data_IF_604222702569
#
_entry.id   IF_604222702569
#
_cell.length_a   1.000
_cell.length_b   1.000
_cell.length_c   1.000
_cell.angle_alpha   90.00
_cell.angle_beta   90.00
_cell.angle_gamma   90.00
#
_symmetry.space_group_name_H-M   'P 1'
#
loop_
_entity.id
_entity.type
_entity.pdbx_description
1 polymer ?
#
# COMPACT_ATOMS: atom_id res chain seq x y z
N UNK A 1 -66.36 53.66 -81.65
CA UNK A 1 -66.62 53.38 -80.34
C UNK A 1 -65.80 51.75 -79.96
N UNK A 2 -66.07 51.16 -80.55
CA UNK A 2 -66.27 49.89 -79.88
C UNK A 2 -64.19 49.07 -79.97
N UNK A 3 -63.64 49.82 -80.73
CA UNK A 3 -62.44 48.98 -80.95
C UNK A 3 -61.63 49.73 -79.53
N UNK A 4 -62.10 51.20 -78.93
CA UNK A 4 -61.46 51.80 -77.65
C UNK A 4 -61.85 50.69 -76.27
N UNK A 5 -63.53 50.48 -76.79
CA UNK A 5 -63.63 49.31 -75.61
C UNK A 5 -63.36 47.78 -75.45
N UNK A 6 -62.67 47.61 -76.22
CA UNK A 6 -61.76 46.39 -76.32
C UNK A 6 -60.46 46.38 -76.31
N UNK A 7 -60.11 47.71 -76.21
CA UNK A 7 -58.12 47.59 -75.54
C UNK A 7 -58.45 47.72 -74.20
N UNK A 8 -59.61 48.80 -73.53
CA UNK A 8 -59.98 49.04 -72.21
C UNK A 8 -59.97 47.94 -71.59
N UNK A 9 -60.90 46.86 -72.25
CA UNK A 9 -61.28 45.69 -71.35
C UNK A 9 -60.28 44.79 -71.76
N UNK A 10 -58.92 44.61 -72.22
CA UNK A 10 -58.22 43.91 -72.56
C UNK A 10 -56.82 44.50 -71.36
N UNK A 11 -56.44 45.93 -71.27
CA UNK A 11 -55.91 46.39 -70.46
C UNK A 11 -56.21 46.51 -68.79
N UNK A 12 -57.75 46.10 -68.19
CA UNK A 12 -58.34 46.11 -67.20
C UNK A 12 -57.81 44.37 -67.10
N UNK A 13 -58.01 43.45 -67.85
CA UNK A 13 -57.90 42.16 -67.59
C UNK A 13 -56.79 41.76 -67.37
N UNK A 14 -55.35 42.49 -68.05
CA UNK A 14 -53.85 42.30 -67.60
C UNK A 14 -53.74 42.80 -66.55
N UNK A 15 -54.19 43.95 -66.20
CA UNK A 15 -54.15 44.34 -64.90
C UNK A 15 -54.51 43.84 -63.48
N UNK A 16 -56.06 43.33 -64.21
CA UNK A 16 -56.39 42.31 -62.80
C UNK A 16 -55.51 40.91 -62.82
N UNK A 17 -55.05 40.33 -63.74
CA UNK A 17 -54.27 38.94 -63.62
C UNK A 17 -52.65 39.84 -63.03
N UNK A 18 -52.28 40.92 -63.30
CA UNK A 18 -50.78 41.04 -62.79
C UNK A 18 -51.30 41.45 -61.14
N UNK A 19 -52.67 42.34 -60.42
CA UNK A 19 -53.04 42.32 -59.37
C UNK A 19 -53.35 41.37 -58.75
N UNK A 20 -53.57 40.37 -58.72
CA UNK A 20 -53.68 38.86 -58.54
C UNK A 20 -52.94 38.16 -58.76
N UNK A 21 -51.49 38.17 -59.53
CA UNK A 21 -50.30 37.58 -58.74
C UNK A 21 -49.45 38.68 -57.96
N UNK A 22 -49.41 39.83 -58.26
CA UNK A 22 -48.38 40.48 -56.99
C UNK A 22 -49.14 39.99 -55.79
N UNK A 23 -50.40 39.91 -55.44
CA UNK A 23 -51.45 39.60 -54.43
C UNK A 23 -50.88 37.89 -53.89
N UNK A 24 -50.55 36.88 -55.11
CA UNK A 24 -50.39 35.58 -54.51
C UNK A 24 -48.80 35.65 -53.92
N UNK A 25 -47.76 36.35 -54.93
CA UNK A 25 -46.55 36.27 -54.26
C UNK A 25 -45.89 37.14 -53.01
N UNK A 26 -47.35 38.00 -52.89
CA UNK A 26 -47.49 38.80 -51.00
C UNK A 26 -47.41 38.12 -50.43
N UNK A 27 -48.79 37.22 -50.33
CA UNK A 27 -49.22 36.25 -49.84
C UNK A 27 -48.40 34.99 -49.46
N UNK A 28 -47.48 34.81 -50.53
CA UNK A 28 -46.64 33.59 -50.44
C UNK A 28 -44.80 34.46 -49.38
N UNK A 29 -44.81 35.78 -49.68
CA UNK A 29 -43.86 36.20 -49.03
C UNK A 29 -43.99 36.15 -47.51
N UNK A 30 -45.63 36.74 -46.98
CA UNK A 30 -45.88 36.73 -45.38
C UNK A 30 -45.67 35.56 -44.81
N UNK A 31 -46.45 34.47 -45.75
CA UNK A 31 -46.13 33.08 -45.04
C UNK A 31 -44.72 32.18 -45.18
N UNK A 32 -43.98 32.85 -46.25
CA UNK A 32 -42.89 32.25 -45.54
C UNK A 32 -41.76 32.83 -44.57
N UNK A 33 -42.13 34.45 -44.43
CA UNK A 33 -41.54 35.30 -43.15
C UNK A 33 -42.03 34.20 -42.07
N UNK A 34 -43.52 33.66 -42.41
CA UNK A 34 -44.07 33.23 -40.59
C UNK A 34 -43.16 31.76 -40.04
N UNK A 35 -43.39 30.99 -41.37
CA UNK A 35 -42.57 29.82 -41.19
C UNK A 35 -40.74 29.55 -41.31
N UNK A 36 -40.30 30.69 -41.77
CA UNK A 36 -39.30 30.40 -41.32
C UNK A 36 -39.01 31.59 -40.35
N UNK A 37 -39.26 32.24 -40.17
CA UNK A 37 -38.58 33.48 -39.05
C UNK A 37 -39.15 33.65 -38.21
N UNK A 38 -40.70 33.09 -37.94
CA UNK A 38 -41.94 33.62 -37.21
C UNK A 38 -42.29 35.09 -36.66
N UNK A 39 -42.01 35.83 -37.86
CA UNK A 39 -42.22 37.03 -37.74
C UNK A 39 -43.57 37.29 -38.50
N UNK A 40 -44.11 38.15 -37.91
CA UNK A 40 -45.45 39.30 -38.46
C UNK A 40 -44.87 40.27 -39.56
N UNK A 41 -45.64 40.83 -40.43
CA UNK A 41 -45.11 42.05 -41.10
C UNK A 41 -44.51 42.91 -40.44
N UNK A 42 -46.03 43.48 -39.47
CA UNK A 42 -45.36 44.79 -38.47
C UNK A 42 -43.71 44.47 -37.78
N UNK A 43 -43.55 43.52 -36.80
CA UNK A 43 -42.69 42.94 -36.53
C UNK A 43 -41.35 42.98 -37.85
N UNK A 44 -41.37 42.51 -38.60
CA UNK A 44 -40.33 42.30 -39.70
C UNK A 44 -40.24 43.63 -40.21
N UNK A 45 -41.02 45.07 -40.30
CA UNK A 45 -41.16 46.23 -40.46
C UNK A 45 -40.24 46.75 -39.39
N UNK A 46 -39.89 46.17 -38.10
CA UNK A 46 -39.57 47.07 -36.84
C UNK A 46 -38.11 46.38 -37.02
N UNK A 47 -37.69 45.12 -36.89
CA UNK A 47 -36.80 44.27 -36.96
C UNK A 47 -35.79 44.76 -38.05
N UNK A 48 -36.52 44.80 -40.09
CA UNK A 48 -35.60 45.29 -40.99
C UNK A 48 -34.82 46.53 -41.03
N UNK A 49 -33.84 45.79 -41.45
CA UNK A 49 -32.88 47.22 -41.87
C UNK A 49 -33.09 47.72 -43.40
N UNK A 50 -33.21 48.65 -43.79
CA UNK A 50 -33.74 49.16 -45.40
C UNK A 50 -32.40 48.57 -46.30
N UNK A 51 -32.73 47.58 -47.22
CA UNK A 51 -31.65 46.98 -48.21
C UNK A 51 -31.17 48.01 -49.23
N UNK A 52 -30.69 48.95 -49.16
CA UNK A 52 -30.07 49.74 -50.32
C UNK A 52 -29.80 49.07 -51.55
N UNK A 53 -28.85 47.94 -51.57
CA UNK A 53 -28.24 47.28 -52.64
C UNK A 53 -28.66 45.48 -52.31
N UNK A 54 -29.82 45.33 -52.94
CA UNK A 54 -30.70 44.17 -52.81
C UNK A 54 -30.02 43.22 -53.52
N UNK A 55 -29.15 43.17 -55.15
CA UNK A 55 -28.65 42.17 -55.42
C UNK A 55 -27.17 41.98 -54.64
N UNK A 56 -26.45 42.54 -54.28
CA UNK A 56 -25.43 42.21 -53.31
C UNK A 56 -25.90 41.54 -51.87
N UNK A 57 -26.81 41.80 -51.62
CA UNK A 57 -27.56 41.25 -50.83
C UNK A 57 -27.89 39.99 -50.29
N UNK A 58 -28.73 39.49 -51.81
CA UNK A 58 -28.99 38.29 -52.01
C UNK A 58 -27.41 37.55 -52.25
N UNK A 59 -26.40 37.36 -52.93
CA UNK A 59 -25.14 36.92 -53.35
C UNK A 59 -25.08 36.75 -51.86
N UNK A 60 -24.49 37.81 -51.11
CA UNK A 60 -23.92 37.04 -49.67
C UNK A 60 -24.75 36.31 -49.24
N UNK A 61 -26.36 36.80 -48.92
CA UNK A 61 -27.33 35.41 -48.57
C UNK A 61 -27.01 34.29 -49.07
N UNK A 62 -26.57 33.75 -50.54
CA UNK A 62 -26.54 32.45 -50.83
C UNK A 62 -25.07 32.37 -51.12
N UNK A 63 -23.83 32.99 -50.48
CA UNK A 63 -22.73 32.75 -50.36
C UNK A 63 -22.72 32.09 -48.92
N UNK A 64 -23.15 32.87 -47.61
CA UNK A 64 -23.62 32.34 -46.46
C UNK A 64 -24.47 30.97 -46.09
N UNK A 65 -25.29 30.74 -47.10
CA UNK A 65 -26.40 29.45 -47.27
C UNK A 65 -25.31 28.53 -47.64
N UNK A 66 -24.91 28.73 -48.56
CA UNK A 66 -23.71 27.36 -49.28
C UNK A 66 -22.36 27.23 -48.33
N UNK A 67 -21.94 28.47 -47.02
CA UNK A 67 -20.52 28.29 -46.64
C UNK A 67 -21.59 27.03 -45.42
N UNK A 68 -22.84 27.52 -44.91
CA UNK A 68 -23.73 26.79 -43.67
C UNK A 68 -23.63 24.86 -44.28
N UNK A 69 -24.17 24.87 -45.36
CA UNK A 69 -24.25 23.70 -45.91
C UNK A 69 -23.06 23.38 -45.94
N UNK A 70 -21.91 23.55 -46.76
CA UNK A 70 -20.34 23.42 -46.83
C UNK A 70 -19.52 22.70 -45.15
N UNK A 71 -20.77 23.15 -43.73
CA UNK A 71 -20.13 22.51 -42.51
C UNK A 71 -20.64 21.88 -42.36
N UNK A 72 -21.63 20.83 -43.07
CA UNK A 72 -22.72 19.67 -43.08
C UNK A 72 -23.12 19.49 -41.43
N UNK A 73 -23.06 18.78 -40.40
CA UNK A 73 -24.15 18.56 -39.51
C UNK A 73 -23.17 19.39 -38.60
N UNK A 74 -23.14 20.08 -37.63
CA UNK A 74 -22.06 20.91 -37.05
C UNK A 74 -22.87 20.72 -35.60
N UNK A 75 -21.93 19.67 -34.64
CA UNK A 75 -23.02 18.80 -33.76
C UNK A 75 -22.27 20.32 -32.48
N UNK A 76 -23.54 21.16 -32.62
CA UNK A 76 -23.68 22.81 -31.49
C UNK A 76 -23.09 22.21 -30.46
N UNK A 77 -23.54 21.45 -29.41
CA UNK A 77 -22.94 20.39 -28.09
C UNK A 77 -21.61 20.38 -28.16
N UNK A 78 -20.86 19.90 -29.20
CA UNK A 78 -19.39 19.85 -29.09
C UNK A 78 -18.73 20.42 -28.32
N UNK A 79 -18.72 22.05 -28.36
CA UNK A 79 -18.54 22.64 -27.45
C UNK A 79 -18.73 22.57 -26.00
N UNK A 80 -20.06 22.24 -25.38
CA UNK A 80 -19.95 21.98 -23.91
C UNK A 80 -19.63 20.50 -23.81
N UNK A 81 -19.71 19.74 -24.26
CA UNK A 81 -19.47 18.40 -24.03
C UNK A 81 -17.83 18.46 -24.07
N UNK A 82 -17.00 19.27 -25.22
CA UNK A 82 -15.11 19.45 -24.83
C UNK A 82 -15.43 20.23 -23.78
N UNK A 83 -15.33 20.95 -22.90
CA UNK A 83 -16.02 22.14 -21.79
C UNK A 83 -15.48 20.69 -21.02
N UNK A 84 -16.82 19.96 -20.54
CA UNK A 84 -16.99 19.25 -19.83
C UNK A 84 -15.91 18.04 -19.54
N UNK A 85 -15.58 17.70 -20.68
CA UNK A 85 -14.64 16.38 -20.73
C UNK A 85 -13.28 16.75 -20.41
N UNK A 86 -13.11 18.34 -21.04
CA UNK A 86 -11.77 19.14 -20.87
C UNK A 86 -10.94 19.30 -18.80
N UNK A 87 -12.49 20.04 -18.29
CA UNK A 87 -12.44 19.62 -16.71
C UNK A 87 -12.23 18.55 -16.24
N UNK A 88 -13.07 17.37 -16.31
CA UNK A 88 -12.86 16.11 -15.96
C UNK A 88 -12.01 15.36 -16.43
N UNK A 89 -10.70 15.23 -17.41
CA UNK A 89 -9.68 15.14 -18.00
C UNK A 89 -8.73 15.95 -17.34
N UNK A 90 -8.53 17.30 -16.65
CA UNK A 90 -7.67 17.92 -16.00
C UNK A 90 -7.59 17.54 -14.44
N UNK A 91 -8.80 17.02 -13.67
CA UNK A 91 -8.97 16.43 -12.63
C UNK A 91 -8.32 15.37 -12.59
N UNK A 92 -8.71 14.58 -13.36
CA UNK A 92 -8.21 13.06 -13.70
C UNK A 92 -6.88 13.07 -13.62
N UNK A 93 -6.16 14.18 -14.57
CA UNK A 93 -4.91 13.72 -14.26
C UNK A 93 -3.85 14.43 -13.04
N UNK A 94 -4.39 15.48 -12.80
CA UNK A 94 -3.80 15.33 -11.39
C UNK A 94 -4.32 14.67 -9.98
N UNK A 95 -5.12 13.74 -10.56
CA UNK A 95 -5.56 12.48 -9.37
C UNK A 95 -4.30 11.62 -9.57
N UNK A 96 -3.78 11.73 -11.22
CA UNK A 96 -2.75 10.48 -11.69
C UNK A 96 -1.37 10.96 -11.04
N UNK A 97 -1.18 12.11 -11.39
CA UNK A 97 0.06 12.48 -11.12
C UNK A 97 0.30 12.62 -9.69
N UNK A 98 -0.84 12.83 -8.54
CA UNK A 98 -0.76 13.19 -7.80
C UNK A 98 -0.27 11.48 -6.83
N UNK A 99 -1.34 10.52 -6.93
CA UNK A 99 -0.43 9.17 -7.07
C UNK A 99 0.64 8.65 -7.30
N UNK A 100 0.79 8.91 -8.93
CA UNK A 100 2.68 8.59 -9.01
C UNK A 100 3.39 9.53 -8.56
N UNK A 101 3.28 10.47 -7.94
CA UNK A 101 4.33 11.17 -6.71
C UNK A 101 4.11 10.49 -5.75
N UNK A 102 3.29 10.43 -4.98
CA UNK A 102 3.05 9.10 -4.12
C UNK A 102 3.33 7.90 -4.17
N UNK A 103 3.35 7.03 -4.90
CA UNK A 103 3.69 5.92 -5.19
C UNK A 103 5.16 6.16 -5.56
N UNK A 104 6.26 7.15 -5.74
CA UNK A 104 7.29 7.25 -6.03
C UNK A 104 7.82 7.53 -4.44
N UNK A 105 7.11 8.14 -4.14
CA UNK A 105 7.68 8.34 -2.03
C UNK A 105 7.70 7.33 -1.49
N UNK A 106 6.72 6.44 -2.01
CA UNK A 106 6.45 5.40 -0.92
C UNK A 106 7.30 3.89 -1.29
N UNK A 107 7.85 3.95 -3.08
CA UNK A 107 9.21 2.99 -2.91
C UNK A 107 10.94 3.42 -2.49
N UNK A 108 10.86 5.05 -2.66
CA UNK A 108 11.99 5.48 -1.77
C UNK A 108 12.26 5.45 -0.44
N UNK A 109 11.03 5.60 0.10
CA UNK A 109 10.91 4.82 1.68
C UNK A 109 10.78 3.64 1.97
N UNK A 110 10.83 3.02 0.62
CA UNK A 110 10.90 1.09 1.12
C UNK A 110 12.20 0.98 0.67
N UNK A 111 13.05 1.29 -0.34
CA UNK A 111 14.60 1.36 -0.16
C UNK A 111 15.41 1.84 1.12
N UNK A 112 14.98 2.82 1.61
CA UNK A 112 15.51 3.63 2.77
C UNK A 112 15.37 2.32 3.66
N UNK A 113 14.35 1.85 4.12
CA UNK A 113 13.60 0.90 5.23
C UNK A 113 14.44 -0.36 5.24
N UNK A 114 14.71 -0.70 3.45
CA UNK A 114 15.55 -2.03 3.39
C UNK A 114 16.87 -2.19 3.68
N UNK A 115 17.28 -0.75 3.04
CA UNK A 115 19.04 -0.59 3.57
C UNK A 115 19.09 -0.50 5.56
N UNK A 116 18.54 0.07 5.45
CA UNK A 116 18.72 0.24 7.51
C UNK A 116 18.45 -1.05 7.90
N UNK A 117 17.22 -2.01 7.51
CA UNK A 117 17.04 -3.03 7.76
C UNK A 117 18.18 -4.33 7.56
N UNK A 118 18.85 -3.95 6.42
CA UNK A 118 20.00 -4.91 6.26
C UNK A 118 21.17 -4.08 7.04
N UNK A 119 21.28 -2.97 7.27
CA UNK A 119 23.00 -2.38 7.89
C UNK A 119 22.79 -3.29 9.32
N UNK A 120 21.32 -2.73 10.07
CA UNK A 120 21.13 -3.32 11.79
C UNK A 120 20.87 -5.13 11.49
N UNK A 121 20.31 -5.75 10.85
CA UNK A 121 20.54 -6.91 11.05
C UNK A 121 22.21 -7.64 10.87
N UNK A 122 22.71 -7.50 9.64
CA UNK A 122 24.40 -7.68 10.05
C UNK A 122 25.07 -6.97 11.00
N UNK A 123 24.71 -6.24 11.49
CA UNK A 123 25.38 -5.55 13.05
C UNK A 123 24.99 -6.12 14.23
N UNK A 124 23.50 -7.00 14.07
CA UNK A 124 22.91 -7.46 15.21
C UNK A 124 23.23 -8.55 14.95
N UNK A 125 23.82 -8.92 13.98
CA UNK A 125 23.99 -10.46 13.28
C UNK A 125 25.52 -10.87 13.91
N UNK A 126 26.40 -9.87 13.56
CA UNK A 126 27.86 -10.07 14.05
C UNK A 126 27.82 -10.10 15.25
N UNK A 127 27.27 -9.17 16.07
CA UNK A 127 26.85 -9.38 17.55
C UNK A 127 26.04 -10.68 18.29
N UNK A 128 25.51 -11.27 17.63
CA UNK A 128 25.17 -12.57 17.95
C UNK A 128 26.13 -13.42 17.85
N UNK A 129 26.53 -13.70 16.81
CA UNK A 129 27.80 -14.55 16.40
C UNK A 129 28.72 -14.47 17.74
N UNK A 130 29.70 -13.06 17.90
CA UNK A 130 30.37 -13.41 18.53
C UNK A 130 29.97 -13.57 20.14
N UNK A 131 28.95 -13.06 20.61
CA UNK A 131 28.09 -13.92 21.90
C UNK A 131 27.75 -15.46 21.72
N UNK A 132 27.38 -15.85 20.90
CA UNK A 132 27.30 -17.16 19.97
C UNK A 132 28.22 -18.11 20.89
N UNK A 133 29.97 -17.97 20.18
CA UNK A 133 31.03 -18.05 20.17
C UNK A 133 31.74 -18.31 21.76
N UNK A 134 31.30 -17.07 22.49
CA UNK A 134 31.71 -17.14 24.05
C UNK A 134 30.81 -17.99 24.40
N UNK A 135 29.53 -17.44 24.84
CA UNK A 135 28.30 -18.62 25.30
C UNK A 135 28.62 -19.85 25.29
N UNK A 136 28.76 -20.52 23.74
CA UNK A 136 29.47 -21.82 23.24
C UNK A 136 30.40 -22.10 24.27
N UNK A 137 31.91 -21.46 24.72
CA UNK A 137 32.79 -22.01 25.09
C UNK A 137 32.32 -22.29 26.73
N UNK A 138 31.67 -21.02 27.31
CA UNK A 138 31.20 -21.04 28.70
C UNK A 138 30.69 -22.45 28.84
N UNK A 139 29.37 -22.80 28.16
CA UNK A 139 28.43 -23.90 28.53
C UNK A 139 28.82 -25.01 27.98
N UNK A 140 29.67 -25.34 27.48
CA UNK A 140 30.59 -26.79 26.67
C UNK A 140 32.21 -26.93 27.28
N UNK A 141 32.09 -25.56 28.10
CA UNK A 141 33.75 -26.22 28.84
C UNK A 141 34.68 -26.36 27.70
N UNK A 142 34.85 -25.55 26.51
CA UNK A 142 35.66 -25.47 25.71
C UNK A 142 34.98 -25.30 24.44
N UNK A 143 35.77 -25.24 23.04
CA UNK A 143 35.45 -26.11 21.63
C UNK A 143 35.59 -24.26 20.79
N UNK A 144 34.74 -24.86 20.08
CA UNK A 144 34.03 -22.97 19.39
C UNK A 144 32.95 -23.25 17.80
N UNK A 145 32.22 -22.48 18.41
CA UNK A 145 31.06 -22.00 17.51
C UNK A 145 30.37 -20.94 16.63
N UNK A 146 30.39 -21.03 15.85
CA UNK A 146 29.79 -19.71 15.09
C UNK A 146 28.74 -19.59 13.88
N UNK A 147 27.56 -18.52 13.71
CA UNK A 147 26.88 -18.84 12.88
C UNK A 147 27.57 -17.99 11.56
N UNK A 148 27.01 -18.82 10.58
CA UNK A 148 27.54 -18.03 9.13
C UNK A 148 26.18 -17.29 7.88
N UNK A 149 25.86 -17.02 6.85
CA UNK A 149 25.25 -16.56 5.75
C UNK A 149 25.41 -18.11 5.34
N UNK A 150 24.14 -18.46 4.31
CA UNK A 150 24.25 -19.51 3.48
C UNK A 150 24.66 -18.63 1.69
N UNK A 151 23.95 -17.63 1.90
CA UNK A 151 24.55 -16.95 0.81
C UNK A 151 24.19 -15.60 1.36
N UNK A 152 25.69 -14.56 0.97
CA UNK A 152 26.29 -13.52 1.16
C UNK A 152 25.53 -12.24 0.20
N UNK A 153 24.70 -12.60 -0.98
CA UNK A 153 24.37 -11.80 -1.62
C UNK A 153 23.17 -11.20 -1.12
N UNK A 154 22.19 -11.73 -0.21
CA UNK A 154 21.08 -10.90 0.49
C UNK A 154 20.85 -11.94 1.74
N UNK A 155 21.45 -10.64 2.59
CA UNK A 155 21.59 -11.14 4.14
C UNK A 155 20.47 -11.42 4.88
N UNK A 156 19.06 -10.82 3.80
CA UNK A 156 17.50 -10.66 4.57
C UNK A 156 16.73 -11.86 4.23
N UNK A 157 17.45 -12.81 3.32
CA UNK A 157 16.52 -13.89 2.95
C UNK A 157 17.62 -14.83 2.93
N UNK A 158 19.19 -14.79 3.51
CA UNK A 158 19.89 -16.06 3.57
C UNK A 158 19.26 -16.61 4.58
N UNK A 159 19.71 -18.36 4.49
CA UNK A 159 19.41 -18.75 5.58
C UNK A 159 21.09 -18.90 6.37
N UNK A 160 20.80 -19.41 7.44
CA UNK A 160 21.73 -19.50 8.50
C UNK A 160 21.97 -20.98 8.80
N UNK A 161 23.65 -20.64 8.72
CA UNK A 161 24.99 -22.49 8.85
C UNK A 161 25.28 -22.29 10.40
N UNK A 162 24.84 -23.09 11.24
CA UNK A 162 25.68 -22.95 12.58
C UNK A 162 26.55 -24.37 12.70
N UNK A 163 28.21 -24.05 12.64
CA UNK A 163 29.09 -24.63 12.97
C UNK A 163 29.78 -24.59 14.22
N UNK A 164 29.78 -25.96 14.89
CA UNK A 164 30.02 -25.85 16.31
C UNK A 164 31.12 -27.59 15.84
N UNK A 165 32.24 -27.14 16.87
CA UNK A 165 32.96 -28.11 17.23
C UNK A 165 33.28 -27.87 18.67
N UNK A 166 32.68 -28.97 19.43
CA UNK A 166 32.67 -29.42 20.97
C UNK A 166 34.36 -29.70 21.04
N UNK A 167 34.60 -29.54 22.46
CA UNK A 167 35.97 -29.99 23.10
C UNK A 167 36.02 -31.38 22.66
N UNK A 168 36.86 -31.95 22.22
CA UNK A 168 37.70 -33.40 22.00
C UNK A 168 36.63 -34.32 20.95
N UNK A 169 35.95 -33.44 20.16
CA UNK A 169 35.20 -33.73 19.32
C UNK A 169 35.26 -33.15 17.67
N UNK A 170 35.42 -34.08 16.46
CA UNK A 170 35.32 -33.03 15.09
C UNK A 170 34.02 -33.45 14.83
N UNK A 171 33.64 -32.69 14.78
CA UNK A 171 32.27 -32.71 14.33
C UNK A 171 31.95 -31.25 12.91
N UNK A 172 31.32 -32.38 11.84
CA UNK A 172 31.09 -31.84 10.19
C UNK A 172 29.79 -31.36 10.50
N UNK A 173 28.94 -31.96 11.09
CA UNK A 173 27.61 -31.54 11.18
C UNK A 173 26.24 -31.55 12.10
N UNK A 174 25.79 -30.68 12.51
CA UNK A 174 25.08 -29.97 13.75
C UNK A 174 24.23 -31.41 13.88
N UNK A 175 24.21 -32.73 12.83
CA UNK A 175 22.82 -33.55 13.05
C UNK A 175 23.94 -35.14 13.82
N UNK A 176 25.41 -34.75 13.67
CA UNK A 176 26.38 -35.77 14.84
C UNK A 176 26.35 -35.76 15.91
N UNK A 177 25.61 -34.49 16.28
CA UNK A 177 25.18 -34.35 17.91
C UNK A 177 24.42 -35.25 18.52
N UNK A 178 24.66 -35.17 20.00
CA UNK A 178 23.58 -35.94 20.76
C UNK A 178 22.55 -34.49 20.98
N UNK A 179 21.63 -35.68 21.49
CA UNK A 179 20.40 -34.54 21.75
C UNK A 179 20.42 -33.46 22.56
N UNK A 180 21.07 -34.11 23.70
CA UNK A 180 21.81 -32.74 25.09
C UNK A 180 22.90 -31.87 24.40
N UNK A 181 23.58 -32.18 23.30
CA UNK A 181 24.64 -31.42 22.72
C UNK A 181 23.67 -30.59 21.99
N UNK A 182 22.83 -30.89 20.99
CA UNK A 182 21.69 -30.17 20.11
C UNK A 182 21.26 -28.92 21.05
N UNK A 183 20.68 -29.56 22.47
CA UNK A 183 20.36 -28.69 23.41
C UNK A 183 20.54 -27.40 23.94
N UNK A 184 22.27 -27.80 23.89
CA UNK A 184 23.04 -26.90 24.92
C UNK A 184 23.08 -25.67 23.65
N UNK A 185 23.62 -26.20 22.57
CA UNK A 185 23.97 -25.66 21.26
C UNK A 185 22.58 -24.30 21.11
N UNK A 186 21.33 -24.67 21.24
CA UNK A 186 19.66 -24.19 21.15
C UNK A 186 20.23 -23.10 21.91
N UNK A 187 20.64 -23.87 23.29
CA UNK A 187 20.32 -22.72 24.32
C UNK A 187 21.29 -21.21 24.55
N UNK A 188 22.43 -22.17 23.85
CA UNK A 188 23.51 -20.89 24.03
C UNK A 188 23.55 -20.20 22.85
N UNK A 189 22.35 -20.72 21.13
CA UNK A 189 22.19 -19.31 20.02
C UNK A 189 21.17 -18.29 20.93
N UNK A 190 20.26 -19.19 22.01
CA UNK A 190 19.19 -18.30 22.78
C UNK A 190 19.62 -17.07 23.30
N UNK A 191 20.20 -17.56 24.31
CA UNK A 191 21.14 -17.02 25.06
C UNK A 191 21.94 -15.76 24.31
N UNK A 192 22.87 -15.97 23.32
CA UNK A 192 23.81 -15.05 22.53
C UNK A 192 22.29 -13.55 21.87
N UNK A 193 20.90 -14.22 21.73
CA UNK A 193 20.38 -13.55 21.31
C UNK A 193 20.23 -12.81 22.18
N UNK A 194 19.82 -13.26 23.18
CA UNK A 194 19.29 -12.44 24.33
C UNK A 194 20.45 -11.17 24.86
N UNK A 195 21.33 -11.69 24.66
CA UNK A 195 22.93 -10.89 25.14
C UNK A 195 22.97 -9.81 24.40
N UNK A 196 22.16 -9.40 23.27
CA UNK A 196 22.31 -8.40 22.91
C UNK A 196 21.25 -7.60 22.45
N UNK A 197 20.05 -7.74 22.98
CA UNK A 197 18.34 -6.96 23.56
C UNK A 197 18.02 -7.62 24.53
N UNK A 198 18.72 -7.71 26.29
CA UNK A 198 18.17 -8.44 27.33
C UNK A 198 16.70 -7.74 27.60
N UNK A 199 15.78 -9.20 27.54
CA UNK A 199 14.39 -8.44 28.11
C UNK A 199 14.34 -8.48 29.01
N UNK A 200 13.42 -7.87 30.06
CA UNK A 200 13.20 -7.31 31.12
C UNK A 200 12.82 -8.02 32.65
N UNK A 201 12.30 -9.75 32.21
CA UNK A 201 11.98 -11.09 32.34
C UNK A 201 11.87 -12.16 31.09
N UNK A 202 12.29 -13.10 31.41
CA UNK A 202 12.51 -14.27 30.36
C UNK A 202 11.86 -15.54 31.60
N UNK A 203 10.72 -16.87 30.47
CA UNK A 203 10.43 -17.85 31.24
C UNK A 203 10.46 -19.06 30.81
N UNK A 204 11.52 -19.71 31.38
CA UNK A 204 11.92 -20.78 31.06
C UNK A 204 11.07 -22.18 31.12
N UNK A 205 10.80 -22.86 30.43
CA UNK A 205 10.04 -24.23 30.84
C UNK A 205 11.16 -25.55 30.09
N UNK A 206 11.57 -26.22 31.23
CA UNK A 206 12.05 -27.08 30.81
C UNK A 206 12.63 -27.69 30.20
N UNK A 207 13.99 -26.24 29.71
CA UNK A 207 14.42 -26.19 28.54
C UNK A 207 15.71 -26.83 28.39
N UNK A 208 16.41 -26.94 29.68
CA UNK A 208 17.67 -28.04 30.32
C UNK A 208 17.09 -29.37 30.60
N UNK A 209 16.11 -29.85 30.63
CA UNK A 209 15.60 -31.45 30.39
C UNK A 209 16.40 -32.11 29.63
N UNK A 210 17.27 -31.89 28.81
CA UNK A 210 17.99 -33.22 28.39
C UNK A 210 19.33 -33.06 28.25
N UNK A 211 19.92 -32.01 29.05
CA UNK A 211 21.64 -31.98 29.57
C UNK A 211 22.11 -32.84 30.52
N UNK A 212 23.11 -33.34 30.25
CA UNK A 212 23.64 -33.82 31.61
C UNK A 212 23.86 -32.92 32.65
N UNK A 213 23.97 -33.53 34.28
CA UNK A 213 24.24 -32.80 35.35
C UNK A 213 24.97 -31.88 35.08
N UNK A 214 26.48 -31.93 34.63
CA UNK A 214 27.49 -31.11 34.49
C UNK A 214 26.97 -29.87 33.62
N UNK A 215 26.27 -30.38 32.85
CA UNK A 215 25.96 -29.06 32.34
C UNK A 215 25.09 -28.40 32.37
N UNK A 216 23.91 -29.51 33.12
CA UNK A 216 22.74 -28.38 34.03
C UNK A 216 23.36 -26.89 35.02
N UNK A 217 24.59 -27.94 35.54
CA UNK A 217 25.29 -26.95 36.57
C UNK A 217 26.10 -25.72 36.15
N UNK A 218 26.68 -25.70 34.46
CA UNK A 218 26.91 -24.78 34.08
C UNK A 218 25.76 -24.16 33.55
N UNK A 219 24.92 -24.26 32.87
CA UNK A 219 23.50 -23.80 33.06
C UNK A 219 22.89 -22.45 33.85
N UNK A 220 22.79 -23.35 34.98
CA UNK A 220 22.40 -22.68 36.11
C UNK A 220 23.45 -21.41 36.42
N UNK A 221 24.71 -21.82 36.83
CA UNK A 221 25.64 -20.46 36.86
C UNK A 221 25.35 -19.39 35.71
N UNK A 222 25.09 -19.66 34.62
CA UNK A 222 25.25 -18.95 33.41
C UNK A 222 23.75 -17.69 33.88
N UNK A 223 22.96 -18.80 34.02
CA UNK A 223 21.66 -17.82 33.79
C UNK A 223 21.51 -17.09 35.38
N UNK A 224 22.47 -17.69 37.04
CA UNK A 224 22.56 -16.83 37.62
C UNK A 224 23.74 -15.12 37.44
N UNK A 225 24.60 -15.43 36.42
CA UNK A 225 24.83 -14.14 36.00
C UNK A 225 24.13 -13.16 34.91
N UNK A 226 23.47 -13.73 33.98
CA UNK A 226 22.60 -13.00 32.98
C UNK A 226 21.14 -12.45 34.04
N UNK A 227 20.81 -13.15 35.07
CA UNK A 227 19.99 -12.44 36.12
C UNK A 227 19.86 -11.55 36.69
N UNK A 228 21.47 -10.60 36.77
CA UNK A 228 22.04 -9.03 37.20
C UNK A 228 21.27 -7.95 35.83
N UNK A 229 20.42 -8.43 34.97
CA UNK A 229 20.27 -7.82 33.64
C UNK A 229 18.60 -7.91 33.79
N UNK A 230 18.27 -9.57 33.42
CA UNK A 230 17.06 -9.85 32.86
C UNK A 230 16.42 -10.95 34.49
N UNK A 231 15.29 -10.38 34.63
CA UNK A 231 14.68 -11.44 35.53
C UNK A 231 14.12 -12.82 34.96
N UNK A 232 14.97 -13.79 35.56
CA UNK A 232 14.18 -15.42 34.86
C UNK A 232 13.43 -16.15 35.71
N UNK A 233 12.44 -16.58 35.30
CA UNK A 233 11.51 -17.65 36.25
C UNK A 233 11.50 -19.02 35.00
N UNK A 234 12.45 -19.81 35.59
CA UNK A 234 12.74 -21.61 35.94
C UNK A 234 11.76 -22.17 35.90
N UNK A 235 10.96 -22.82 35.08
CA UNK A 235 9.93 -24.03 35.16
C UNK A 235 10.76 -25.27 34.98
N UNK A 236 11.31 -26.09 36.29
CA UNK A 236 12.68 -27.31 36.28
C UNK A 236 11.95 -28.14 37.08
N UNK A 237 12.21 -29.32 37.23
CA UNK A 237 12.43 -30.50 37.69
C UNK A 237 13.74 -30.81 38.39
N UNK A 238 15.20 -29.77 37.93
CA UNK A 238 16.79 -30.70 38.04
C UNK A 238 17.07 -29.80 39.47
N UNK A 239 17.15 -30.41 39.65
CA UNK A 239 17.88 -29.58 41.41
C UNK A 239 18.96 -28.90 41.09
N UNK A 240 20.22 -29.46 39.80
CA UNK A 240 21.22 -28.18 39.82
C UNK A 240 20.60 -26.88 39.62
N UNK A 241 19.71 -27.05 38.85
CA UNK A 241 18.68 -25.35 38.61
C UNK A 241 17.77 -24.81 39.66
N UNK A 242 17.36 -25.65 40.39
CA UNK A 242 16.33 -25.02 41.71
C UNK A 242 17.83 -24.48 42.60
N UNK A 243 18.63 -25.22 42.89
CA UNK A 243 20.03 -24.63 43.78
C UNK A 243 20.58 -23.53 43.69
N UNK A 244 20.48 -23.44 42.12
CA UNK A 244 21.09 -21.98 41.55
C UNK A 244 20.28 -20.55 41.47
N UNK A 245 19.06 -20.86 42.01
CA UNK A 245 17.58 -19.73 41.90
C UNK A 245 18.39 -18.87 43.16
N UNK A 246 17.12 -17.91 43.29
CA UNK A 246 17.20 -17.15 44.45
C UNK A 246 15.90 -17.75 45.42
N UNK A 247 15.08 -17.69 44.28
CA UNK A 247 13.68 -18.18 44.75
C UNK A 247 12.99 -19.25 44.12
N UNK A 248 12.06 -20.33 45.13
CA UNK A 248 11.82 -21.36 45.37
C UNK A 248 10.41 -21.49 44.93
N UNK A 249 9.51 -21.61 43.77
CA UNK A 249 8.14 -21.59 43.99
C UNK A 249 7.22 -23.21 43.62
N UNK A 250 7.31 -23.66 45.15
CA UNK A 250 6.86 -24.63 44.78
C UNK A 250 5.18 -25.09 44.34
N UNK A 251 4.66 -25.73 43.49
CA UNK A 251 3.18 -25.57 42.99
C UNK A 251 2.92 -26.92 43.77
N UNK A 252 1.68 -27.28 44.61
CA UNK A 252 0.92 -28.62 45.01
C UNK A 252 -0.42 -28.43 44.97
N UNK A 253 -1.05 -29.65 44.87
CA UNK A 253 -2.31 -29.57 45.08
C UNK A 253 -2.64 -30.53 46.05
N UNK A 254 -3.23 -29.72 47.46
CA UNK A 254 -3.56 -30.52 48.75
C UNK A 254 -5.22 -30.82 48.89
N UNK A 255 -6.25 -29.99 48.13
CA UNK A 255 -7.31 -30.17 47.25
C UNK A 255 -7.56 -30.84 45.90
N UNK A 256 -8.36 -31.43 45.62
CA UNK A 256 -8.29 -31.79 44.08
C UNK A 256 -9.07 -30.69 43.32
N UNK A 257 -8.29 -30.57 42.27
CA UNK A 257 -8.42 -28.83 41.46
C UNK A 257 -8.41 -27.88 42.05
N UNK A 258 -7.46 -27.96 42.97
CA UNK A 258 -6.97 -26.26 43.45
C UNK A 258 -5.45 -26.59 43.76
N UNK A 259 -4.76 -25.65 43.13
CA UNK A 259 -2.94 -25.44 43.15
C UNK A 259 -3.27 -24.48 44.40
N UNK A 260 -1.99 -24.86 44.81
CA UNK A 260 -1.37 -23.60 46.19
C UNK A 260 0.18 -23.52 46.16
N UNK A 261 0.63 -22.49 45.86
CA UNK A 261 1.81 -21.88 45.26
C UNK A 261 2.82 -21.84 47.11
N UNK A 262 3.68 -22.01 47.13
CA UNK A 262 4.65 -22.69 48.46
C UNK A 262 5.83 -21.30 47.67
N UNK A 263 6.05 -20.60 48.61
CA UNK A 263 7.15 -19.85 48.08
C UNK A 263 8.73 -19.90 49.23
N UNK A 264 9.81 -20.33 48.88
CA UNK A 264 10.81 -20.58 49.41
C UNK A 264 12.09 -19.60 48.98
N UNK A 265 13.16 -19.41 50.10
CA UNK A 265 14.33 -18.61 50.05
C UNK A 265 14.67 -19.86 49.77
N UNK A 266 16.14 -20.11 48.79
CA UNK A 266 16.84 -20.86 48.12
C UNK A 266 17.84 -20.84 49.72
N UNK A 267 18.36 -20.30 50.08
CA UNK A 267 19.38 -20.08 51.45
C UNK A 267 18.45 -20.58 52.73
N UNK A 268 17.14 -20.12 52.78
CA UNK A 268 16.75 -21.14 53.77
C UNK A 268 16.28 -22.73 53.59
N UNK A 269 16.07 -22.96 52.32
CA UNK A 269 16.07 -24.26 51.98
C UNK A 269 16.91 -25.42 52.36
N UNK A 270 18.56 -24.72 52.30
CA UNK A 270 19.63 -25.13 52.51
C UNK A 270 19.66 -25.58 54.31
N UNK A 271 18.90 -25.04 55.17
CA UNK A 271 19.15 -25.05 55.98
C UNK A 271 18.30 -26.60 56.65
N UNK A 272 16.92 -26.26 55.82
CA UNK A 272 16.20 -27.83 55.78
C UNK A 272 16.55 -29.03 55.55
N UNK A 273 17.72 -28.69 54.38
CA UNK A 273 18.33 -30.21 53.96
C UNK A 273 19.10 -30.92 54.68
N UNK A 274 19.59 -30.64 55.98
CA UNK A 274 20.63 -31.17 56.71
C UNK A 274 19.76 -32.35 57.77
#
# INVERSE_FOLDING_TARGET
>A
MTAQRENVGRELARLQERSENLQKEYDAILSRMWEEYELTRREAEEVGERIEDLPTAQRRLAELKNKIKALGAVNVGAVVEYQEVSERYAFLKGQVDDVEKSKAELLELIQDLTKHMRQQFTERFAQINQNFGQIFRELFGGGAAELSFTDDSDVLTSGIEIKVHPPGKIVTHIESLSGGEKALVAISIYFAIMRVNPPPFCVLDEIEAALDDVNVARFAQYLRRMSRQSQFITITHRRGTMEGSDMLYGVTMQDQGISKLLALRTEEAAEFGT
#
